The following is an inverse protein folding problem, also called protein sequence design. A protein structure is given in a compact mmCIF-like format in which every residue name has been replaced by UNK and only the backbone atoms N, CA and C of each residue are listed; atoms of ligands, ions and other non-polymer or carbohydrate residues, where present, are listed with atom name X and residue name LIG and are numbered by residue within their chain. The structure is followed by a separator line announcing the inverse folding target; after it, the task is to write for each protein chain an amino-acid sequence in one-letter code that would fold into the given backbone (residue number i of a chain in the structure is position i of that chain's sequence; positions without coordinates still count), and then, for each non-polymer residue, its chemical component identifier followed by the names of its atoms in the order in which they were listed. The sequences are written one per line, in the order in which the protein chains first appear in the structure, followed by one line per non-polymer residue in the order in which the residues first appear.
data_IF_073677211617
#
_entry.id   IF_073677211617
#
_cell.length_a   1.000
_cell.length_b   1.000
_cell.length_c   1.000
_cell.angle_alpha   90.00
_cell.angle_beta   90.00
_cell.angle_gamma   90.00
#
_symmetry.space_group_name_H-M   'P 1'
#
loop_
_entity.id
_entity.type
_entity.pdbx_description
1 polymer ?
#
# COMPACT_ATOMS: atom_id res chain seq x y z
N UNK A 1 -31.23 -17.40 43.27
CA UNK A 1 -30.32 -15.92 42.76
C UNK A 1 -28.91 -15.65 43.03
N UNK A 2 -28.06 -16.88 43.94
CA UNK A 2 -26.68 -16.61 44.19
C UNK A 2 -26.26 -17.29 42.42
N UNK A 3 -26.94 -18.71 42.13
CA UNK A 3 -26.29 -19.44 40.55
C UNK A 3 -26.36 -18.21 39.46
N UNK A 4 -27.28 -17.29 39.57
CA UNK A 4 -27.88 -16.32 38.40
C UNK A 4 -26.70 -15.03 38.78
N UNK A 5 -26.09 -14.69 39.75
CA UNK A 5 -25.11 -13.82 39.85
C UNK A 5 -23.70 -14.39 39.03
N UNK A 6 -23.75 -15.49 39.43
CA UNK A 6 -22.38 -16.44 38.99
C UNK A 6 -22.07 -16.64 37.42
N UNK A 7 -23.14 -16.96 36.78
CA UNK A 7 -23.47 -16.49 35.55
C UNK A 7 -22.65 -15.69 35.08
N UNK A 8 -23.67 -14.31 35.67
CA UNK A 8 -23.40 -13.12 34.83
C UNK A 8 -22.60 -12.67 35.00
N UNK A 9 -21.38 -12.81 36.08
CA UNK A 9 -19.96 -12.64 36.25
C UNK A 9 -19.32 -13.64 35.20
N UNK A 10 -19.50 -14.29 34.86
CA UNK A 10 -18.73 -15.33 33.74
C UNK A 10 -19.17 -14.78 32.14
N UNK A 11 -20.01 -14.59 31.87
CA UNK A 11 -20.79 -13.97 30.77
C UNK A 11 -19.58 -12.42 30.51
N UNK A 12 -19.93 -11.71 32.03
CA UNK A 12 -19.10 -10.08 31.51
C UNK A 12 -17.52 -10.53 31.27
N UNK A 13 -16.82 -11.41 32.24
CA UNK A 13 -15.93 -11.58 31.61
C UNK A 13 -15.63 -12.48 30.38
N UNK A 14 -15.97 -13.16 29.47
CA UNK A 14 -16.13 -13.66 28.17
C UNK A 14 -15.93 -12.93 27.77
N UNK A 15 -16.89 -11.95 27.89
CA UNK A 15 -17.06 -10.57 26.79
C UNK A 15 -15.76 -9.60 26.90
N UNK A 16 -15.32 -9.62 27.79
CA UNK A 16 -14.06 -8.66 28.47
C UNK A 16 -13.05 -9.16 27.49
N UNK A 17 -12.88 -10.69 27.60
CA UNK A 17 -11.66 -11.31 27.02
C UNK A 17 -11.61 -11.23 25.66
N UNK A 18 -13.22 -11.52 25.04
CA UNK A 18 -13.17 -11.43 23.67
C UNK A 18 -12.67 -9.83 22.57
N UNK A 19 -12.71 -8.66 23.44
CA UNK A 19 -12.78 -7.41 23.32
C UNK A 19 -10.86 -7.73 22.73
N UNK A 20 -10.17 -7.93 23.08
CA UNK A 20 -8.55 -8.21 23.11
C UNK A 20 -7.76 -8.92 21.96
N UNK A 21 -8.94 -9.88 21.42
CA UNK A 21 -8.53 -10.28 20.13
C UNK A 21 -8.93 -10.02 18.84
N UNK A 22 -9.71 -8.89 18.97
CA UNK A 22 -10.82 -8.24 17.46
C UNK A 22 -10.21 -6.84 17.78
N UNK A 23 -8.97 -6.38 17.39
CA UNK A 23 -8.41 -5.51 16.72
C UNK A 23 -8.20 -5.68 15.14
N UNK A 24 -9.35 -6.24 14.29
CA UNK A 24 -8.96 -5.88 13.14
C UNK A 24 -8.62 -4.59 12.62
N UNK A 25 -7.23 -3.95 12.96
CA UNK A 25 -6.92 -2.78 12.56
C UNK A 25 -7.01 -2.73 10.96
N UNK A 26 -7.37 -1.99 10.47
CA UNK A 26 -8.07 -1.92 8.95
C UNK A 26 -7.39 -0.42 8.66
N UNK A 27 -6.26 -0.24 9.02
CA UNK A 27 -5.78 1.37 8.49
C UNK A 27 -6.02 1.56 7.59
N UNK A 28 -6.32 2.84 7.23
CA UNK A 28 -6.72 3.50 5.99
C UNK A 28 -5.00 3.68 5.86
N UNK A 29 -4.32 3.15 4.54
CA UNK A 29 -2.77 3.64 4.20
C UNK A 29 -2.99 4.67 2.89
N UNK A 30 -2.65 5.57 2.45
CA UNK A 30 -2.42 6.63 2.00
C UNK A 30 -0.75 6.76 1.23
N UNK A 31 -0.39 7.06 0.01
CA UNK A 31 0.45 7.35 -0.37
C UNK A 31 0.86 8.78 -0.20
N UNK A 32 1.43 9.90 -0.09
CA UNK A 32 1.83 10.76 -0.13
C UNK A 32 2.01 11.48 -1.41
N UNK A 33 2.84 10.76 -2.55
CA UNK A 33 2.79 10.99 -3.76
C UNK A 33 2.23 9.87 -4.99
N UNK A 34 1.35 9.59 -4.85
CA UNK A 34 0.20 8.65 -6.28
C UNK A 34 1.35 8.37 -7.30
N UNK A 35 1.84 9.19 -8.07
CA UNK A 35 2.75 8.92 -8.66
C UNK A 35 4.37 8.48 -8.87
N UNK A 36 4.81 7.71 -7.62
CA UNK A 36 5.71 7.50 -6.94
C UNK A 36 5.68 6.16 -6.25
N UNK A 37 4.79 6.00 -5.53
CA UNK A 37 4.51 5.01 -4.46
C UNK A 37 2.71 4.63 -4.71
N UNK A 38 2.23 3.39 -4.50
CA UNK A 38 0.51 3.29 -4.31
C UNK A 38 0.47 2.05 -3.55
N UNK A 39 -0.66 1.91 -2.45
CA UNK A 39 -0.46 1.05 -1.93
C UNK A 39 -2.17 0.32 -2.26
N UNK A 40 -2.36 -0.82 -2.42
CA UNK A 40 -3.37 -1.97 -2.85
C UNK A 40 -3.77 -1.59 -4.08
N UNK A 41 -4.58 -2.37 -4.38
CA UNK A 41 -5.49 -2.37 -5.68
C UNK A 41 -4.12 -3.11 -6.89
N UNK A 42 -4.73 -3.44 -8.10
CA UNK A 42 -3.98 -3.61 -9.30
C UNK A 42 -2.56 -2.82 -9.44
N UNK A 43 -1.68 -3.85 -10.24
CA UNK A 43 -0.05 -2.74 -10.37
C UNK A 43 -0.97 -1.72 -11.34
N UNK A 44 -0.30 -0.35 -10.94
CA UNK A 44 -0.48 0.30 -12.38
C UNK A 44 0.31 0.40 -13.25
N UNK A 45 -0.30 0.58 -14.23
CA UNK A 45 -0.47 0.85 -15.87
C UNK A 45 1.46 0.61 -16.37
N UNK A 46 2.25 0.15 -16.90
CA UNK A 46 3.31 0.40 -17.60
C UNK A 46 3.31 1.00 -18.54
N UNK A 47 4.08 2.03 -18.62
CA UNK A 47 3.91 3.44 -19.45
C UNK A 47 5.27 2.99 -20.70
N UNK A 48 5.07 3.30 -22.08
CA UNK A 48 6.15 2.86 -22.61
C UNK A 48 7.38 4.18 -22.60
N UNK A 49 8.77 3.67 -22.84
CA UNK A 49 9.75 4.74 -22.82
C UNK A 49 9.29 6.00 -23.88
N UNK A 50 9.44 7.23 -23.15
CA UNK A 50 9.17 8.53 -23.66
C UNK A 50 11.01 8.99 -23.74
N UNK A 51 10.46 9.80 -25.34
CA UNK A 51 12.24 10.60 -25.35
C UNK A 51 11.60 12.01 -25.13
N UNK A 52 11.94 12.74 -24.38
CA UNK A 52 11.98 14.28 -24.30
C UNK A 52 12.98 15.00 -24.65
N UNK A 53 12.62 16.15 -25.45
CA UNK A 53 13.73 17.05 -25.88
C UNK A 53 13.81 18.27 -25.23
N UNK A 54 15.36 18.34 -24.56
CA UNK A 54 15.87 19.52 -23.09
C UNK A 54 16.56 20.40 -24.50
N UNK A 55 16.45 20.72 -25.62
CA UNK A 55 16.93 21.59 -26.63
C UNK A 55 18.18 21.34 -27.10
N UNK A 56 18.97 20.92 -26.22
CA UNK A 56 20.51 20.41 -26.81
C UNK A 56 20.63 19.10 -26.75
N UNK A 57 20.04 18.20 -25.97
CA UNK A 57 19.79 16.64 -25.46
C UNK A 57 18.36 16.55 -25.71
N UNK A 58 18.30 14.69 -25.92
CA UNK A 58 16.64 13.80 -25.42
C UNK A 58 17.26 13.18 -24.31
N UNK A 59 16.46 13.43 -23.67
CA UNK A 59 16.28 12.51 -22.35
C UNK A 59 15.31 11.33 -22.90
N UNK A 60 15.85 9.94 -22.92
CA UNK A 60 15.15 9.05 -22.60
C UNK A 60 14.73 8.15 -21.20
N UNK A 61 13.35 8.67 -20.71
CA UNK A 61 12.90 8.38 -19.28
C UNK A 61 12.08 6.77 -19.42
N UNK A 62 12.38 6.35 -18.92
CA UNK A 62 11.70 4.86 -18.56
C UNK A 62 11.46 4.55 -17.72
N UNK A 63 9.96 4.42 -16.81
CA UNK A 63 8.93 4.33 -15.76
C UNK A 63 8.91 3.09 -15.90
N UNK A 64 8.64 1.92 -14.74
CA UNK A 64 8.90 0.72 -14.47
C UNK A 64 7.76 0.51 -13.23
N UNK A 65 6.73 0.16 -12.73
CA UNK A 65 6.41 0.02 -12.25
C UNK A 65 6.60 -1.57 -11.13
N UNK A 66 6.55 -1.68 -9.88
CA UNK A 66 7.31 -2.74 -9.05
C UNK A 66 6.25 -3.24 -8.37
N UNK A 67 6.49 -4.37 -7.37
CA UNK A 67 5.79 -4.85 -6.26
C UNK A 67 7.54 -4.61 -5.21
N UNK A 68 6.86 -4.21 -4.13
CA UNK A 68 7.88 -3.81 -3.18
C UNK A 68 7.11 -4.15 -1.85
N UNK A 69 6.45 -5.40 -1.78
CA UNK A 69 6.08 -5.87 -0.15
C UNK A 69 4.54 -5.59 0.05
N UNK A 70 4.29 -5.67 1.06
CA UNK A 70 2.74 -5.71 1.82
C UNK A 70 2.53 -4.54 2.72
N UNK A 71 1.19 -4.24 2.96
CA UNK A 71 1.06 -3.66 4.38
C UNK A 71 0.54 -5.26 5.39
N UNK A 72 0.76 -4.97 6.65
CA UNK A 72 0.26 -5.45 7.65
C UNK A 72 -0.72 -6.17 7.25
N UNK A 73 -1.94 -5.81 6.45
CA UNK A 73 -3.07 -6.75 6.27
C UNK A 73 -3.43 -6.83 5.26
N UNK A 74 -2.24 -6.88 4.49
CA UNK A 74 -1.48 -7.48 3.12
C UNK A 74 -2.09 -6.58 1.62
N UNK A 75 -2.15 -5.41 2.05
CA UNK A 75 -2.19 -5.06 0.60
C UNK A 75 -1.12 -4.62 0.10
N UNK A 76 -1.00 -4.82 -1.48
CA UNK A 76 0.55 -4.91 -2.22
C UNK A 76 1.14 -3.65 -2.11
N UNK A 77 2.07 -3.16 -1.79
CA UNK A 77 3.04 -1.88 -2.09
C UNK A 77 3.50 -2.03 -3.34
N UNK A 78 3.13 -0.89 -4.32
CA UNK A 78 3.61 -0.33 -5.62
C UNK A 78 4.96 0.79 -5.43
N UNK A 79 5.90 0.75 -6.47
CA UNK A 79 6.74 1.67 -6.11
C UNK A 79 7.23 2.02 -8.00
N UNK A 80 7.54 2.77 -8.24
CA UNK A 80 7.60 3.26 -9.72
C UNK A 80 9.67 3.61 -9.77
N UNK A 81 9.83 2.43 -10.65
CA UNK A 81 11.38 3.23 -10.64
C UNK A 81 11.60 4.27 -12.35
N UNK A 82 11.88 4.64 -12.35
CA UNK A 82 12.44 5.98 -12.97
C UNK A 82 13.85 6.31 -13.55
N UNK A 83 14.12 5.51 -14.74
CA UNK A 83 15.43 5.48 -15.15
C UNK A 83 15.08 6.97 -16.37
N UNK A 84 16.47 7.60 -16.43
CA UNK A 84 16.80 9.03 -17.35
C UNK A 84 18.03 8.81 -17.57
N UNK A 85 18.05 8.59 -18.85
CA UNK A 85 19.22 8.55 -20.18
C UNK A 85 19.48 9.39 -21.26
N UNK A 86 20.54 10.13 -21.31
CA UNK A 86 20.82 11.27 -22.31
C UNK A 86 21.18 10.49 -23.73
N UNK A 87 20.68 10.83 -24.64
CA UNK A 87 20.35 10.34 -25.66
C UNK A 87 20.21 11.26 -26.66
N UNK A 88 21.50 10.51 -28.34
CA UNK A 88 20.47 12.13 -29.35
C UNK A 88 19.13 12.05 -29.46
N UNK A 89 18.76 13.37 -30.10
CA UNK A 89 17.39 13.20 -30.55
C UNK A 89 17.69 12.89 -32.09
N UNK A 90 16.58 11.43 -32.05
CA UNK A 90 16.29 11.54 -33.32
C UNK A 90 15.26 11.90 -34.03
#
# INVERSE_FOLDING_TARGET
MKRICRLAVFAIAALALAGCGAATIAPNYHSTDPELMRVGGDMPGQKEPEIINMGSYCLKVVDTWKSEGQTPDGQPIWTKDSFRNVVPCR
#
